data_IF_818568956259
#
_entry.id   IF_818568956259
#
_cell.length_a   1.000
_cell.length_b   1.000
_cell.length_c   1.000
_cell.angle_alpha   90.00
_cell.angle_beta   90.00
_cell.angle_gamma   90.00
#
_symmetry.space_group_name_H-M   'P 1'
#
loop_
_entity.id
_entity.type
_entity.pdbx_description
1 polymer ?
#
# COMPACT_ATOMS: atom_id res chain seq x y z
N UNK A 1 24.23 2.93 34.50
CA UNK A 1 22.78 2.44 34.55
C UNK A 1 21.55 3.64 34.14
N UNK A 2 22.27 4.62 33.41
CA UNK A 2 21.81 5.54 32.58
C UNK A 2 20.89 5.39 31.35
N UNK A 3 21.09 4.05 30.76
CA UNK A 3 20.03 3.29 29.97
C UNK A 3 18.48 3.14 30.52
N UNK A 4 18.41 3.33 31.68
CA UNK A 4 17.46 2.61 32.07
C UNK A 4 15.86 4.08 31.90
N UNK A 5 16.47 5.50 32.01
CA UNK A 5 16.20 6.09 32.56
C UNK A 5 15.05 7.11 31.24
N UNK A 6 15.18 6.43 30.27
CA UNK A 6 14.90 7.07 29.06
C UNK A 6 13.65 6.92 29.11
N UNK A 7 12.49 7.87 29.08
CA UNK A 7 11.01 7.78 29.18
C UNK A 7 10.72 7.53 27.68
N UNK A 8 9.94 6.49 27.78
CA UNK A 8 9.68 6.18 26.33
C UNK A 8 8.75 7.62 25.47
N UNK A 9 8.88 7.95 24.61
CA UNK A 9 7.69 9.06 24.44
C UNK A 9 6.78 7.94 23.27
N UNK A 10 5.78 8.05 23.93
CA UNK A 10 4.53 7.00 23.33
C UNK A 10 3.98 7.39 21.78
N UNK A 11 3.75 8.41 21.97
CA UNK A 11 3.10 9.36 20.70
C UNK A 11 4.45 9.37 19.67
N UNK A 12 5.32 9.84 19.99
CA UNK A 12 6.22 9.25 18.56
C UNK A 12 5.93 8.15 18.31
N UNK A 13 6.64 7.38 18.95
CA UNK A 13 6.72 6.03 18.73
C UNK A 13 5.09 5.75 17.66
N UNK A 14 4.62 6.19 18.14
CA UNK A 14 2.97 5.87 17.33
C UNK A 14 2.97 6.16 16.23
N UNK A 15 3.41 7.63 16.09
CA UNK A 15 3.33 8.22 14.66
C UNK A 15 4.57 7.49 13.91
N UNK A 16 5.59 6.97 14.16
CA UNK A 16 6.64 6.08 13.72
C UNK A 16 6.18 4.65 13.07
N UNK A 17 5.28 3.98 14.32
CA UNK A 17 4.52 3.31 13.71
C UNK A 17 3.76 3.15 12.33
N UNK A 18 2.78 4.16 12.85
CA UNK A 18 1.47 4.46 11.96
C UNK A 18 2.49 5.02 10.15
N UNK A 19 3.37 5.94 10.21
CA UNK A 19 4.05 5.96 9.25
C UNK A 19 4.70 4.64 8.74
N UNK A 20 5.19 3.93 9.46
CA UNK A 20 5.87 2.39 8.95
C UNK A 20 5.54 1.86 8.37
N UNK A 21 3.64 1.65 9.10
CA UNK A 21 3.12 0.53 8.44
C UNK A 21 2.34 1.54 7.18
N UNK A 22 2.05 2.69 7.04
CA UNK A 22 1.35 3.28 5.92
C UNK A 22 2.60 2.81 4.84
N UNK A 23 3.64 2.93 4.68
CA UNK A 23 4.44 2.74 3.93
C UNK A 23 4.64 1.26 3.24
N UNK A 24 4.66 0.32 3.86
CA UNK A 24 4.79 -0.59 3.92
C UNK A 24 3.25 -0.86 2.81
N UNK A 25 2.28 -0.83 3.16
CA UNK A 25 0.85 -0.76 2.69
C UNK A 25 0.83 0.04 1.14
N UNK A 26 1.26 1.24 1.26
CA UNK A 26 2.11 1.69 -0.10
C UNK A 26 2.34 1.18 -0.59
N UNK A 27 3.55 0.21 -0.54
CA UNK A 27 4.84 -0.29 -1.49
C UNK A 27 3.54 -1.61 -1.88
N UNK A 28 3.27 -2.32 -1.23
CA UNK A 28 2.18 -3.34 -1.78
C UNK A 28 1.16 -2.93 -2.80
N UNK A 29 0.43 -1.84 -2.75
CA UNK A 29 -0.22 -1.43 -3.24
C UNK A 29 0.42 -0.91 -4.60
N UNK A 30 1.27 -0.43 -4.85
CA UNK A 30 2.03 0.04 -5.77
C UNK A 30 2.11 -1.00 -6.49
N UNK A 31 2.97 -2.26 -5.92
CA UNK A 31 3.42 -3.49 -6.50
C UNK A 31 2.43 -4.19 -7.40
N UNK A 32 1.42 -3.93 -6.89
CA UNK A 32 -0.38 -5.03 -7.10
C UNK A 32 -0.87 -3.95 -8.68
N UNK A 33 -0.64 -2.17 -8.40
CA UNK A 33 -0.63 -1.53 -9.49
C UNK A 33 -0.14 -1.88 -10.48
N UNK A 34 1.36 -1.94 -10.96
CA UNK A 34 1.75 -2.33 -11.76
C UNK A 34 1.75 -3.98 -12.49
N UNK A 35 1.76 -4.82 -11.41
CA UNK A 35 1.37 -6.29 -12.03
C UNK A 35 -0.15 -6.00 -12.82
N UNK A 36 -0.78 -5.33 -12.76
CA UNK A 36 -2.10 -5.12 -13.64
C UNK A 36 -1.37 -4.46 -14.41
N UNK A 37 -0.84 -2.96 -14.34
CA UNK A 37 -0.17 -2.37 -15.83
C UNK A 37 0.80 -3.36 -16.88
N UNK A 38 1.24 -3.85 -16.12
CA UNK A 38 2.18 -4.82 -17.19
C UNK A 38 1.56 -6.16 -17.54
N UNK A 39 0.52 -6.67 -16.98
CA UNK A 39 -0.16 -7.27 -17.85
C UNK A 39 -1.20 -6.65 -18.67
N UNK A 40 -1.68 -5.68 -18.85
CA UNK A 40 -1.98 -4.61 -19.94
C UNK A 40 -1.00 -4.40 -21.08
N UNK A 41 -0.34 -3.80 -21.04
CA UNK A 41 1.14 -3.81 -21.60
C UNK A 41 1.46 -5.08 -22.57
N UNK A 42 1.94 -6.13 -21.79
CA UNK A 42 2.11 -7.24 -22.58
C UNK A 42 1.61 -8.21 -23.71
N UNK A 43 -0.33 -7.08 -24.02
CA UNK A 43 -0.58 -8.06 -24.80
C UNK A 43 -1.03 -9.26 -24.55
N UNK A 44 -1.97 -10.16 -25.67
CA UNK A 44 -2.32 -11.62 -25.26
C UNK A 44 -3.80 -11.54 -24.60
N UNK A 45 -4.47 -10.49 -23.71
CA UNK A 45 -5.38 -10.41 -23.49
C UNK A 45 -6.70 -10.83 -24.15
N UNK A 46 -7.85 -11.28 -24.52
CA UNK A 46 -8.77 -10.14 -25.28
C UNK A 46 -9.59 -9.02 -24.89
N UNK A 47 -10.35 -8.69 -25.72
CA UNK A 47 -10.88 -6.98 -25.13
C UNK A 47 -11.91 -7.05 -23.86
N UNK A 48 -12.96 -8.32 -23.68
CA UNK A 48 -13.43 -8.49 -21.99
C UNK A 48 -12.03 -8.62 -20.97
N UNK A 49 -11.25 -9.07 -21.13
CA UNK A 49 -9.82 -9.59 -19.94
C UNK A 49 -9.43 -8.21 -19.67
N UNK A 50 -8.81 -7.21 -21.13
CA UNK A 50 -8.20 -6.27 -20.94
C UNK A 50 -9.27 -5.13 -20.13
N UNK A 51 -10.74 -5.13 -20.43
CA UNK A 51 -11.82 -4.43 -19.52
C UNK A 51 -11.77 -4.89 -18.06
N UNK A 52 -11.82 -5.92 -18.31
CA UNK A 52 -11.79 -6.88 -16.80
C UNK A 52 -10.17 -6.31 -15.39
N UNK A 53 -9.22 -5.57 -16.35
CA UNK A 53 -8.38 -5.79 -15.71
C UNK A 53 -8.02 -4.50 -15.54
N UNK A 54 -8.62 -3.72 -16.42
CA UNK A 54 -8.56 -2.13 -16.18
C UNK A 54 -9.73 -1.84 -15.22
N UNK A 55 -10.73 -2.80 -14.78
CA UNK A 55 -11.76 -2.15 -13.88
C UNK A 55 -10.86 -2.45 -12.46
N UNK A 56 -10.54 -3.49 -12.29
CA UNK A 56 -9.55 -4.40 -11.25
C UNK A 56 -8.61 -2.68 -11.03
N UNK A 57 -7.35 -2.45 -11.94
CA UNK A 57 -7.07 -0.99 -11.35
C UNK A 57 -7.46 -0.49 -11.08
N UNK A 58 -8.71 0.34 -11.99
CA UNK A 58 -9.70 1.43 -11.31
C UNK A 58 -10.30 1.20 -9.79
N UNK A 59 -10.45 -0.09 -9.42
CA UNK A 59 -11.00 -0.03 -7.73
C UNK A 59 -10.10 -0.13 -7.49
N UNK A 60 -8.71 -0.78 -7.40
CA UNK A 60 -7.18 -0.89 -6.99
C UNK A 60 -7.03 1.01 -6.38
N UNK A 61 -6.92 1.64 -7.47
CA UNK A 61 -6.98 3.26 -7.29
C UNK A 61 -7.19 4.06 -6.68
N UNK A 62 -8.52 3.40 -6.54
CA UNK A 62 -10.37 4.60 -5.50
C UNK A 62 -9.54 4.02 -4.21
N UNK A 63 -9.41 2.33 -4.00
CA UNK A 63 -9.12 2.07 -2.74
C UNK A 63 -7.24 1.83 -2.17
N UNK A 64 -7.09 3.08 -2.04
CA UNK A 64 -6.02 3.06 -1.77
C UNK A 64 -5.49 2.86 -0.30
N UNK A 65 -4.74 1.38 0.60
CA UNK A 65 -5.25 1.63 1.51
C UNK A 65 -4.88 2.49 2.61
N UNK A 66 -5.41 2.32 3.30
CA UNK A 66 -4.87 3.49 5.02
C UNK A 66 -4.95 2.83 6.27
N UNK A 67 -3.52 3.60 6.88
CA UNK A 67 -3.83 2.69 8.51
C UNK A 67 -4.81 3.23 8.96
N UNK A 68 -5.74 2.81 9.79
CA UNK A 68 -6.67 3.39 10.92
C UNK A 68 -6.13 3.18 12.05
N UNK A 69 -5.61 3.94 13.13
CA UNK A 69 -4.94 3.70 14.22
C UNK A 69 -6.12 4.01 15.10
N UNK A 70 -6.76 3.35 16.47
CA UNK A 70 -7.46 4.44 16.68
C UNK A 70 -7.08 4.81 18.66
#
# INVERSE_FOLDING_TARGET
DEIMNKKINLDRAEEQFTQTAQKILDRDWMQRCEEIRVKLQNGGLTDEAILEQAKKFDELKKNRPQIQCQ
#
